data_IF_465139048851
#
_entry.id   IF_465139048851
#
_cell.length_a   1.000
_cell.length_b   1.000
_cell.length_c   1.000
_cell.angle_alpha   90.00
_cell.angle_beta   90.00
_cell.angle_gamma   90.00
#
_symmetry.space_group_name_H-M   'P 1'
#
loop_
_entity.id
_entity.type
_entity.pdbx_description
1 polymer ?
#
# COMPACT_ATOMS: atom_id res chain seq x y z
N UNK A 1 -27.17 -41.59 -14.83
CA UNK A 1 -26.87 -40.96 -16.04
C UNK A 1 -26.95 -39.86 -16.16
N UNK A 2 -28.58 -39.21 -16.58
CA UNK A 2 -29.11 -38.34 -17.22
C UNK A 2 -28.87 -37.09 -15.89
N UNK A 3 -28.74 -36.94 -14.38
CA UNK A 3 -28.41 -36.34 -13.46
C UNK A 3 -27.12 -35.78 -13.14
N UNK A 4 -26.16 -36.91 -13.88
CA UNK A 4 -24.76 -36.39 -13.44
C UNK A 4 -24.23 -35.22 -14.62
N UNK A 5 -25.02 -35.75 -15.71
CA UNK A 5 -24.79 -34.60 -17.35
C UNK A 5 -25.37 -33.22 -16.89
N UNK A 6 -26.44 -33.46 -15.75
CA UNK A 6 -26.84 -32.08 -15.83
C UNK A 6 -26.20 -30.89 -14.91
N UNK A 7 -25.90 -32.26 -13.98
CA UNK A 7 -24.73 -31.29 -12.67
C UNK A 7 -23.02 -30.93 -13.38
N UNK A 8 -22.60 -32.14 -13.87
CA UNK A 8 -21.62 -31.31 -15.09
C UNK A 8 -21.54 -30.02 -15.97
N UNK A 9 -23.17 -29.80 -16.73
CA UNK A 9 -23.25 -28.84 -17.39
C UNK A 9 -23.30 -27.63 -16.63
N UNK A 10 -24.21 -27.36 -15.49
CA UNK A 10 -24.55 -26.45 -14.43
C UNK A 10 -22.91 -25.70 -14.00
N UNK A 11 -21.66 -26.89 -13.39
CA UNK A 11 -20.64 -26.81 -13.27
C UNK A 11 -19.60 -26.60 -14.09
N UNK A 12 -20.04 -26.28 -15.34
CA UNK A 12 -18.92 -25.96 -16.50
C UNK A 12 -19.76 -24.34 -16.69
N UNK A 13 -20.66 -24.39 -16.80
CA UNK A 13 -21.92 -23.02 -16.98
C UNK A 13 -21.12 -22.40 -15.66
N UNK A 14 -20.96 -22.55 -14.35
CA UNK A 14 -20.78 -22.02 -12.98
C UNK A 14 -19.35 -21.37 -13.09
N UNK A 15 -18.44 -22.40 -13.53
CA UNK A 15 -16.76 -22.18 -13.88
C UNK A 15 -16.65 -20.98 -14.98
N UNK A 16 -17.20 -21.09 -16.43
CA UNK A 16 -17.07 -19.93 -17.44
C UNK A 16 -17.32 -18.54 -16.60
N UNK A 17 -18.66 -19.03 -16.26
CA UNK A 17 -19.05 -17.14 -15.66
C UNK A 17 -18.28 -16.83 -14.42
N UNK A 18 -17.47 -17.58 -13.52
CA UNK A 18 -17.00 -17.16 -12.44
C UNK A 18 -15.21 -16.80 -13.32
N UNK A 19 -14.86 -17.37 -14.21
CA UNK A 19 -13.57 -16.91 -14.88
C UNK A 19 -13.89 -15.74 -15.59
N UNK A 20 -15.37 -15.31 -16.33
CA UNK A 20 -15.48 -14.05 -17.04
C UNK A 20 -15.89 -13.08 -15.98
N UNK A 21 -16.27 -13.42 -15.17
CA UNK A 21 -15.96 -12.43 -13.83
C UNK A 21 -14.95 -11.67 -12.95
N UNK A 22 -14.09 -12.89 -13.11
CA UNK A 22 -13.08 -12.92 -12.75
C UNK A 22 -11.83 -11.84 -13.47
N UNK A 23 -12.21 -12.44 -14.72
CA UNK A 23 -11.08 -11.77 -15.94
C UNK A 23 -11.56 -10.01 -16.30
N UNK A 24 -12.93 -10.19 -15.69
CA UNK A 24 -13.44 -8.43 -16.00
C UNK A 24 -13.10 -7.72 -14.78
N UNK A 25 -12.88 -8.14 -13.60
CA UNK A 25 -12.49 -7.74 -12.16
C UNK A 25 -11.27 -7.30 -12.20
N UNK A 26 -10.28 -8.27 -12.79
CA UNK A 26 -9.11 -8.02 -12.92
C UNK A 26 -8.90 -6.80 -13.68
N UNK A 27 -9.16 -6.63 -15.18
CA UNK A 27 -8.85 -5.75 -15.82
C UNK A 27 -9.03 -4.40 -15.04
N UNK A 28 -10.90 -4.06 -14.54
CA UNK A 28 -11.02 -3.10 -13.60
C UNK A 28 -9.80 -2.84 -12.45
N UNK A 29 -9.46 -3.75 -12.04
CA UNK A 29 -8.38 -3.67 -10.95
C UNK A 29 -6.96 -2.94 -11.84
N UNK A 30 -6.90 -3.64 -13.02
CA UNK A 30 -5.49 -2.88 -13.58
C UNK A 30 -6.00 -1.65 -14.18
N UNK A 31 -7.14 -1.51 -14.64
CA UNK A 31 -6.72 0.11 -14.70
C UNK A 31 -6.86 0.88 -14.19
N UNK A 32 -7.70 0.35 -12.83
CA UNK A 32 -7.69 1.34 -11.37
C UNK A 32 -6.33 1.67 -11.34
N UNK A 33 -5.20 0.64 -11.16
CA UNK A 33 -3.58 0.65 -10.52
C UNK A 33 -3.00 1.63 -11.83
N UNK A 34 -3.46 1.24 -12.69
CA UNK A 34 -2.65 2.65 -13.52
C UNK A 34 -2.97 3.79 -13.49
N UNK A 35 -4.19 3.68 -13.48
CA UNK A 35 -5.03 5.27 -12.85
C UNK A 35 -4.55 5.89 -11.50
N UNK A 36 -4.13 5.88 -10.72
CA UNK A 36 -3.42 5.63 -9.04
C UNK A 36 -1.84 5.73 -9.44
N UNK A 37 -1.15 5.01 -10.17
CA UNK A 37 0.17 5.10 -10.64
C UNK A 37 0.27 6.41 -11.40
N UNK A 38 -0.69 7.44 -12.60
CA UNK A 38 -0.55 8.13 -12.93
C UNK A 38 -0.69 9.58 -12.15
N UNK A 39 -1.74 9.72 -10.53
CA UNK A 39 -2.14 10.16 -9.96
C UNK A 39 -1.30 10.33 -8.95
N UNK A 40 -0.14 9.42 -8.55
CA UNK A 40 1.18 9.78 -7.51
C UNK A 40 2.09 10.89 -7.84
N UNK A 41 2.44 11.90 -6.92
CA UNK A 41 3.24 13.18 -7.19
C UNK A 41 4.69 11.98 -7.26
N UNK A 42 5.94 12.37 -7.93
CA UNK A 42 6.86 12.09 -7.94
C UNK A 42 8.21 13.63 -7.84
N UNK A 43 8.38 13.46 -6.29
CA UNK A 43 9.36 14.39 -6.07
C UNK A 43 10.73 14.15 -6.14
N UNK A 44 11.08 12.32 -6.52
CA UNK A 44 12.94 12.53 -6.77
C UNK A 44 13.79 12.71 -7.32
N UNK A 45 13.13 13.89 -8.43
CA UNK A 45 14.32 15.22 -9.08
C UNK A 45 14.37 16.05 -7.91
N UNK A 46 13.14 16.26 -6.93
CA UNK A 46 13.55 17.38 -5.63
C UNK A 46 14.63 17.10 -4.74
N UNK A 47 14.69 16.10 -4.35
CA UNK A 47 15.63 15.36 -3.11
C UNK A 47 17.35 15.78 -3.93
N UNK A 48 18.28 16.13 -2.98
CA UNK A 48 19.65 16.32 -3.04
C UNK A 48 20.31 15.02 -3.22
N UNK A 49 20.79 14.39 -4.16
CA UNK A 49 21.62 12.81 -3.88
C UNK A 49 22.68 12.66 -2.98
N UNK A 50 22.93 13.49 -1.85
CA UNK A 50 23.91 13.29 -0.92
C UNK A 50 22.93 13.16 0.54
N UNK A 51 21.73 13.96 0.46
CA UNK A 51 20.82 13.56 1.20
C UNK A 51 20.22 12.09 0.90
N UNK A 52 19.64 11.69 -0.24
CA UNK A 52 19.34 10.50 -0.35
C UNK A 52 20.18 9.20 -0.09
N UNK A 53 21.00 9.18 -0.15
CA UNK A 53 22.13 8.54 0.14
C UNK A 53 22.84 8.53 1.34
N UNK A 54 22.90 9.44 2.42
CA UNK A 54 23.29 9.48 3.52
C UNK A 54 22.12 8.56 4.40
N UNK A 55 20.55 8.99 4.21
CA UNK A 55 19.13 8.81 4.78
C UNK A 55 18.58 8.17 4.11
N UNK A 56 19.18 7.01 3.40
CA UNK A 56 18.42 5.64 2.39
C UNK A 56 17.85 5.19 3.77
N UNK A 57 18.59 4.72 4.85
CA UNK A 57 18.29 3.43 5.72
C UNK A 57 17.29 4.03 7.03
N UNK A 58 17.40 5.63 7.28
CA UNK A 58 16.20 6.39 7.40
C UNK A 58 14.94 6.32 7.10
N UNK A 59 14.94 6.19 5.78
CA UNK A 59 13.81 6.45 5.09
C UNK A 59 13.23 4.79 4.94
N UNK A 60 13.88 3.53 4.79
CA UNK A 60 13.42 2.35 4.95
C UNK A 60 12.70 2.21 6.24
N UNK A 61 13.22 3.14 7.02
CA UNK A 61 12.95 2.72 8.62
C UNK A 61 11.86 3.27 9.08
N UNK A 62 11.04 4.02 8.54
CA UNK A 62 10.06 4.78 7.85
C UNK A 62 8.71 3.62 8.18
N UNK A 63 9.13 2.78 7.34
CA UNK A 63 7.98 1.58 6.90
C UNK A 63 8.11 0.44 8.00
N UNK A 64 8.70 0.24 8.75
CA UNK A 64 8.44 -0.25 9.55
C UNK A 64 8.29 -0.29 11.03
N UNK A 65 6.54 -0.32 10.88
CA UNK A 65 6.01 -0.03 12.01
C UNK A 65 6.56 1.15 13.06
N UNK A 66 6.95 0.61 14.44
CA UNK A 66 6.98 1.67 15.81
C UNK A 66 8.51 2.56 15.16
N UNK A 67 9.12 1.67 14.18
CA UNK A 67 10.68 2.04 14.30
C UNK A 67 10.62 3.37 13.09
N UNK A 68 9.19 3.91 13.12
CA UNK A 68 9.10 5.22 12.19
C UNK A 68 9.58 6.49 13.16
N UNK A 69 9.66 6.20 14.48
CA UNK A 69 9.58 6.90 15.37
C UNK A 69 11.42 7.30 14.92
N UNK A 70 12.51 6.61 15.08
CA UNK A 70 13.72 6.49 14.72
C UNK A 70 13.74 7.79 13.37
N UNK A 71 13.56 7.71 12.49
CA UNK A 71 13.76 8.51 11.43
C UNK A 71 13.39 10.44 12.05
N UNK A 72 11.95 9.79 12.66
CA UNK A 72 11.06 11.25 12.94
C UNK A 72 12.02 12.18 13.74
N UNK A 73 13.01 11.29 14.51
CA UNK A 73 13.51 12.01 15.96
C UNK A 73 15.13 12.12 15.43
N UNK A 74 15.92 11.74 14.61
CA UNK A 74 16.85 11.48 14.34
C UNK A 74 17.44 12.07 12.90
N UNK A 75 16.40 12.04 11.70
CA UNK A 75 16.39 12.70 10.39
C UNK A 75 15.72 14.07 10.46
N UNK A 76 15.35 14.81 10.84
CA UNK A 76 14.73 15.83 11.21
C UNK A 76 14.83 16.62 9.75
N UNK A 77 16.57 16.58 9.78
CA UNK A 77 16.82 17.65 8.77
C UNK A 77 16.77 16.96 7.55
N UNK A 78 16.91 16.10 7.13
CA UNK A 78 16.57 15.05 5.99
C UNK A 78 15.45 15.22 5.05
N UNK A 79 15.11 16.04 3.91
CA UNK A 79 13.91 15.86 3.31
C UNK A 79 13.32 14.81 2.65
N UNK A 80 14.74 13.69 1.94
CA UNK A 80 14.43 12.59 1.81
C UNK A 80 13.77 11.69 3.15
N UNK A 81 14.47 11.60 3.97
CA UNK A 81 13.69 10.88 5.54
C UNK A 81 13.06 11.57 5.69
N UNK A 82 12.73 12.41 5.87
CA UNK A 82 11.24 13.23 6.75
C UNK A 82 10.27 13.10 5.16
N UNK A 83 9.91 12.99 3.89
CA UNK A 83 8.96 12.59 3.13
C UNK A 83 8.83 11.20 3.28
N UNK A 84 9.74 10.06 3.68
CA UNK A 84 9.12 8.93 3.99
C UNK A 84 8.86 8.97 5.42
N UNK A 85 9.18 9.64 6.34
CA UNK A 85 8.28 9.52 7.60
C UNK A 85 7.25 9.85 7.56
N UNK A 86 7.01 10.70 7.20
CA UNK A 86 5.52 11.19 6.75
C UNK A 86 4.44 10.14 5.94
N UNK A 87 4.83 9.29 5.24
CA UNK A 87 3.84 8.11 4.30
C UNK A 87 3.87 7.20 5.78
N UNK A 88 4.93 6.88 6.38
CA UNK A 88 5.65 5.64 7.23
C UNK A 88 4.43 6.09 8.53
N UNK A 89 4.34 6.94 9.16
CA UNK A 89 3.42 7.53 10.08
C UNK A 89 2.15 7.43 9.72
N UNK A 90 1.81 7.70 9.01
CA UNK A 90 0.37 7.38 8.29
C UNK A 90 -0.34 6.21 8.18
N UNK A 91 0.91 5.24 7.65
CA UNK A 91 1.04 4.15 7.69
C UNK A 91 0.62 3.55 9.36
N UNK A 92 1.16 4.00 10.06
CA UNK A 92 1.45 3.64 11.78
C UNK A 92 -0.01 3.60 12.30
N UNK A 93 -0.33 4.86 11.74
CA UNK A 93 -2.08 5.24 12.47
C UNK A 93 -3.08 4.58 11.51
N UNK A 94 -2.95 4.29 10.47
CA UNK A 94 -4.33 3.94 9.89
C UNK A 94 -3.68 2.13 10.29
N UNK A 95 -3.20 1.58 10.41
CA UNK A 95 -2.38 0.31 10.75
C UNK A 95 -2.97 -0.08 12.22
N UNK A 96 -3.13 0.87 13.13
CA UNK A 96 -3.38 0.86 14.50
C UNK A 96 -4.69 0.83 14.72
N UNK A 97 -5.54 2.15 13.36
CA UNK A 97 -7.16 2.04 13.79
C UNK A 97 -7.12 0.73 13.20
N UNK A 98 -6.97 0.26 11.98
CA UNK A 98 -7.18 -1.38 11.41
C UNK A 98 -6.97 -2.29 12.52
N UNK A 99 -5.99 -2.21 13.37
CA UNK A 99 -5.74 -3.67 14.09
C UNK A 99 -6.98 -3.23 15.36
N UNK A 100 -7.51 -2.08 15.75
CA UNK A 100 -8.42 -2.20 16.97
C UNK A 100 -9.51 -2.94 16.44
N UNK A 101 -10.23 -2.11 15.16
CA UNK A 101 -11.21 -2.54 14.35
C UNK A 101 -11.10 -3.92 13.63
N UNK A 102 -10.17 -4.69 13.33
CA UNK A 102 -10.13 -5.72 13.04
C UNK A 102 -10.76 -7.32 14.39
N UNK A 103 -11.17 -6.76 15.79
CA UNK A 103 -11.45 -7.42 16.38
C UNK A 103 -13.18 -6.83 16.61
N UNK A 104 -13.63 -6.21 15.97
CA UNK A 104 -15.15 -5.65 16.04
C UNK A 104 -15.75 -6.90 15.26
N UNK A 105 -16.66 -7.62 15.85
CA UNK A 105 -17.41 -8.72 14.89
C UNK A 105 -18.44 -8.31 13.78
N UNK A 106 -18.35 -8.72 12.86
CA UNK A 106 -19.33 -8.76 11.47
C UNK A 106 -18.43 -7.53 10.64
N UNK A 107 -17.66 -6.22 11.52
CA UNK A 107 -17.14 -5.39 10.37
C UNK A 107 -15.74 -5.71 10.30
N UNK A 108 -15.27 -6.49 11.27
CA UNK A 108 -13.70 -6.62 11.10
C UNK A 108 -12.98 -7.55 10.14
N UNK A 109 -13.37 -7.91 9.35
CA UNK A 109 -13.62 -8.40 8.04
C UNK A 109 -12.57 -7.53 7.23
N UNK A 110 -13.57 -6.22 7.10
CA UNK A 110 -13.20 -4.96 6.16
C UNK A 110 -11.97 -4.47 6.74
N UNK A 111 -11.71 -4.35 8.05
CA UNK A 111 -10.05 -4.19 8.79
C UNK A 111 -9.06 -4.53 8.48
N UNK A 112 -9.68 -6.09 8.22
CA UNK A 112 -8.15 -7.05 7.98
C UNK A 112 -8.19 -6.72 6.51
N UNK A 113 -9.11 -6.61 5.42
CA UNK A 113 -8.83 -6.13 4.03
C UNK A 113 -7.47 -5.06 4.01
N UNK A 114 -8.26 -4.16 4.90
CA UNK A 114 -7.65 -2.84 4.72
C UNK A 114 -6.10 -2.71 5.22
N UNK A 115 -6.19 -3.77 6.70
CA UNK A 115 -4.78 -3.84 6.83
C UNK A 115 -3.92 -4.66 5.64
N UNK A 116 -3.88 -5.86 5.26
CA UNK A 116 -3.67 -6.15 3.75
C UNK A 116 -3.03 -5.15 2.66
N UNK A 117 -4.05 -4.15 2.92
CA UNK A 117 -4.00 -2.68 1.70
C UNK A 117 -2.49 -1.88 2.40
N UNK A 118 -2.70 -1.86 3.67
CA UNK A 118 -1.33 -0.66 4.43
C UNK A 118 -0.28 -1.55 4.06
N UNK A 119 -0.41 -2.55 4.80
CA UNK A 119 1.13 -3.85 4.20
C UNK A 119 1.61 -3.99 3.01
N UNK A 120 0.71 -3.70 2.06
CA UNK A 120 1.17 -3.69 0.64
C UNK A 120 2.06 -2.32 0.53
N UNK A 121 1.01 -1.59 1.37
CA UNK A 121 1.78 -0.15 0.26
C UNK A 121 3.07 0.20 1.29
N UNK A 122 3.11 -0.29 3.00
CA UNK A 122 4.42 -0.24 3.53
C UNK A 122 5.90 -1.42 2.30
N UNK A 123 5.62 -2.52 1.95
CA UNK A 123 6.35 -3.02 0.97
C UNK A 123 6.96 -1.88 -0.06
N UNK A 124 5.82 -1.32 -0.45
CA UNK A 124 5.59 -0.30 -1.52
C UNK A 124 7.01 1.09 -1.27
N UNK A 125 6.58 1.54 -0.74
CA UNK A 125 7.29 2.40 0.22
C UNK A 125 8.71 2.09 0.58
N UNK A 126 8.75 0.83 0.73
CA UNK A 126 10.67 0.13 1.23
C UNK A 126 10.98 0.57 0.23
N UNK A 127 10.56 -0.48 -0.71
CA UNK A 127 11.05 -0.58 -2.41
C UNK A 127 11.52 0.83 -2.76
N UNK A 128 10.54 2.23 -2.53
CA UNK A 128 10.72 3.40 -3.34
C UNK A 128 12.56 4.27 -2.52
N UNK A 129 12.22 4.07 -0.87
CA UNK A 129 13.14 4.22 -0.30
C UNK A 129 14.79 3.89 -0.64
N UNK A 130 14.16 2.33 -0.48
CA UNK A 130 15.70 1.47 -1.41
C UNK A 130 16.08 2.40 -2.55
N UNK A 131 15.47 2.26 -3.19
CA UNK A 131 15.95 3.23 -4.76
C UNK A 131 15.87 4.68 -4.37
N UNK A 132 15.98 4.94 -3.62
CA UNK A 132 15.73 6.20 -3.45
C UNK A 132 15.26 7.52 -4.01
N UNK A 133 14.14 7.24 -4.00
CA UNK A 133 13.02 7.73 -5.13
C UNK A 133 12.07 8.54 -3.56
N UNK A 134 11.47 9.40 -4.13
CA UNK A 134 10.71 10.27 -3.36
C UNK A 134 9.26 10.23 -3.73
N UNK A 135 8.83 8.97 -4.04
CA UNK A 135 7.15 9.02 -4.85
C UNK A 135 6.50 8.88 -3.93
N UNK A 136 4.98 9.41 -4.00
CA UNK A 136 3.98 9.26 -3.22
C UNK A 136 3.64 8.11 -3.30
N UNK A 137 2.90 7.53 -2.29
CA UNK A 137 2.30 6.24 -1.51
C UNK A 137 0.43 6.09 -2.66
N UNK A 138 0.42 5.32 -3.32
CA UNK A 138 -1.39 5.33 -3.78
C UNK A 138 -2.11 5.52 -2.48
N UNK A 139 -3.26 6.53 -2.38
CA UNK A 139 -4.28 6.59 -1.60
C UNK A 139 -3.73 7.51 -0.27
N UNK A 140 -2.74 7.69 0.16
CA UNK A 140 -2.17 8.10 0.94
C UNK A 140 -0.99 9.00 0.88
N UNK A 141 -0.13 9.27 -0.17
CA UNK A 141 0.42 10.27 -0.29
C UNK A 141 0.34 11.65 -0.05
N UNK A 142 -0.58 12.35 -0.34
CA UNK A 142 -1.34 13.65 -0.28
C UNK A 142 -1.68 14.39 1.44
N UNK A 143 -1.42 12.90 1.92
CA UNK A 143 -1.56 13.47 3.69
C UNK A 143 -0.08 13.44 4.72
N UNK A 144 -0.20 15.05 4.66
CA UNK A 144 0.85 15.52 4.99
C UNK A 144 0.86 15.79 6.35
N UNK A 145 1.13 15.34 7.55
CA UNK A 145 1.38 15.13 8.79
C UNK A 145 2.50 16.28 9.40
N UNK A 146 3.64 15.70 8.90
CA UNK A 146 4.75 16.45 9.29
C UNK A 146 5.16 17.78 8.30
N UNK A 147 5.37 19.22 8.86
CA UNK A 147 5.56 20.04 8.39
C UNK A 147 6.81 20.57 8.26
#
# INVERSE_FOLDING_TARGET
>A
MAENEKINEVVEEIKENVTESFEKASEKIHEKVEEIKKETDDYTAEQDPADVSNNKVMAILAYIWILVLIPLICAKNSKFARFHTNQGLVLLLIGIVCGIGANIPVVGILFKIAAALVFVCQIIGIVYAAQGKAKELPVIGNIVILK
#
